data_IF_802163342248
#
_entry.id   IF_802163342248
#
_cell.length_a   1.000
_cell.length_b   1.000
_cell.length_c   1.000
_cell.angle_alpha   90.00
_cell.angle_beta   90.00
_cell.angle_gamma   90.00
#
_symmetry.space_group_name_H-M   'P 1'
#
loop_
_entity.id
_entity.type
_entity.pdbx_description
1 polymer ?
#
# COMPACT_ATOMS: atom_id res chain seq x y z
N UNK A 1 92.70 -28.61 2.08
CA UNK A 1 93.25 -28.85 0.69
C UNK A 1 91.60 -28.94 -0.01
N UNK A 2 91.84 -28.23 -0.49
CA UNK A 2 91.62 -27.52 -2.34
C UNK A 2 90.78 -28.46 -3.00
N UNK A 3 89.61 -27.84 -3.48
CA UNK A 3 89.72 -28.26 -4.65
C UNK A 3 88.01 -28.05 -5.07
N UNK A 4 88.28 -26.07 -6.22
CA UNK A 4 87.02 -25.73 -6.85
C UNK A 4 87.07 -26.62 -8.21
N UNK A 5 86.37 -26.56 -8.55
CA UNK A 5 85.85 -26.77 -10.52
C UNK A 5 85.00 -25.69 -10.84
N UNK A 6 85.04 -24.78 -11.08
CA UNK A 6 84.77 -23.86 -12.62
C UNK A 6 83.32 -24.21 -13.03
N UNK A 7 82.82 -23.00 -13.35
CA UNK A 7 81.55 -22.59 -13.95
C UNK A 7 81.72 -23.22 -15.31
N UNK A 8 80.70 -23.66 -16.07
CA UNK A 8 80.41 -23.43 -17.35
C UNK A 8 79.17 -22.59 -17.94
N UNK A 9 79.07 -21.63 -18.65
CA UNK A 9 78.00 -20.60 -18.80
C UNK A 9 77.70 -21.77 -20.30
N UNK A 10 76.28 -21.90 -20.49
CA UNK A 10 76.13 -21.65 -22.06
C UNK A 10 74.78 -20.23 -22.64
N UNK A 11 74.84 -19.96 -23.38
CA UNK A 11 74.62 -19.10 -24.37
C UNK A 11 73.38 -18.72 -24.35
N UNK A 12 72.94 -16.89 -24.50
CA UNK A 12 71.80 -16.25 -24.76
C UNK A 12 71.00 -16.82 -25.56
N UNK A 13 69.59 -16.50 -25.24
CA UNK A 13 68.60 -16.81 -26.01
C UNK A 13 67.37 -15.67 -25.35
N UNK A 14 67.53 -14.06 -26.97
CA UNK A 14 66.70 -13.15 -26.65
C UNK A 14 65.43 -13.89 -26.38
N UNK A 15 65.09 -12.94 -25.29
CA UNK A 15 63.17 -13.39 -25.07
C UNK A 15 62.94 -11.63 -25.81
N UNK A 16 61.74 -11.73 -26.35
CA UNK A 16 61.35 -10.59 -26.71
C UNK A 16 60.45 -10.13 -25.61
N UNK A 17 60.19 -9.02 -25.49
CA UNK A 17 59.59 -8.08 -24.83
C UNK A 17 58.11 -8.03 -24.69
N UNK A 18 57.43 -8.84 -24.39
CA UNK A 18 56.27 -8.48 -24.67
C UNK A 18 56.04 -7.42 -23.45
N UNK A 19 54.95 -6.78 -23.71
CA UNK A 19 54.25 -5.30 -23.05
C UNK A 19 52.81 -6.16 -22.69
N UNK A 20 52.79 -6.80 -21.67
CA UNK A 20 51.44 -7.41 -20.91
C UNK A 20 50.89 -6.36 -20.52
N UNK A 21 49.88 -5.77 -21.14
CA UNK A 21 48.38 -4.78 -20.76
C UNK A 21 48.19 -5.43 -19.33
N UNK A 22 48.68 -4.60 -18.28
CA UNK A 22 47.61 -5.24 -16.67
C UNK A 22 46.23 -4.77 -17.26
N UNK A 23 45.35 -5.33 -17.73
CA UNK A 23 44.15 -4.88 -16.56
C UNK A 23 44.13 -4.85 -15.27
N UNK A 24 43.75 -3.46 -14.95
CA UNK A 24 43.77 -3.91 -13.85
C UNK A 24 41.92 -3.96 -13.84
N UNK A 25 42.10 -5.38 -13.18
CA UNK A 25 40.46 -5.36 -12.88
C UNK A 25 40.03 -4.35 -11.65
N UNK A 26 39.37 -3.55 -12.26
CA UNK A 26 38.50 -2.36 -10.96
C UNK A 26 37.40 -3.27 -10.51
N UNK A 27 37.79 -3.93 -9.37
CA UNK A 27 37.02 -4.90 -8.24
C UNK A 27 35.75 -3.34 -8.27
N UNK A 28 34.65 -3.46 -9.25
CA UNK A 28 33.78 -2.82 -8.53
C UNK A 28 33.18 -3.37 -7.35
N UNK A 29 33.17 -2.90 -6.29
CA UNK A 29 32.17 -3.04 -4.83
C UNK A 29 31.12 -3.00 -5.49
N UNK A 30 30.45 -3.55 -5.90
CA UNK A 30 29.07 -3.97 -5.87
C UNK A 30 28.93 -3.92 -4.03
N UNK A 31 28.39 -2.98 -3.95
CA UNK A 31 27.59 -2.67 -2.57
C UNK A 31 26.37 -3.16 -2.97
N UNK A 32 25.86 -4.07 -2.34
CA UNK A 32 24.62 -5.03 -2.62
C UNK A 32 23.63 -4.16 -1.86
N UNK A 33 23.35 -2.30 -1.96
CA UNK A 33 22.58 -1.71 -1.46
C UNK A 33 21.05 -2.89 -2.23
N UNK A 34 20.19 -3.45 -0.95
CA UNK A 34 19.09 -4.12 -0.84
C UNK A 34 18.42 -2.64 -1.31
N UNK A 35 18.06 -2.51 -2.62
CA UNK A 35 16.86 -1.17 -3.05
C UNK A 35 15.82 -1.51 -2.97
N UNK A 36 15.37 -1.60 -1.49
CA UNK A 36 14.12 -1.78 -1.13
C UNK A 36 13.24 -1.02 -1.76
N UNK A 37 12.60 -1.49 -2.77
CA UNK A 37 11.54 -0.81 -3.60
C UNK A 37 10.70 0.14 -2.29
N UNK A 38 10.45 1.27 -2.40
CA UNK A 38 9.77 2.27 -1.83
C UNK A 38 8.13 1.86 -1.75
N UNK A 39 8.01 1.70 -0.73
CA UNK A 39 6.24 1.01 -0.56
C UNK A 39 5.24 2.02 -1.54
N UNK A 40 4.47 0.97 -2.58
CA UNK A 40 3.32 1.30 -2.98
C UNK A 40 2.86 2.70 -2.59
N UNK A 41 2.43 4.27 -2.66
CA UNK A 41 2.12 4.85 -1.87
C UNK A 41 0.85 5.41 -2.71
N UNK A 42 -0.60 5.70 -2.40
CA UNK A 42 -1.35 6.14 -3.70
C UNK A 42 -2.01 7.60 -2.36
N UNK A 43 -1.98 8.82 -3.09
CA UNK A 43 -3.19 9.65 -2.80
C UNK A 43 -3.89 10.20 -3.10
N UNK A 44 -5.21 10.15 -2.54
CA UNK A 44 -6.74 10.25 -2.97
C UNK A 44 -6.42 11.82 -2.93
N UNK A 45 -7.25 12.37 -4.25
CA UNK A 45 -7.76 13.76 -4.05
C UNK A 45 -9.20 13.82 -4.34
N UNK A 46 -10.15 14.92 -4.52
CA UNK A 46 -11.14 15.21 -5.11
C UNK A 46 -11.50 14.76 -5.98
N UNK A 47 -10.60 14.94 -7.03
CA UNK A 47 -10.76 14.43 -8.65
C UNK A 47 -11.13 12.74 -8.44
N UNK A 48 -10.16 12.18 -7.46
CA UNK A 48 -10.22 10.57 -7.28
C UNK A 48 -11.49 9.94 -7.40
N UNK A 49 -12.40 11.23 -6.60
CA UNK A 49 -14.03 10.33 -5.82
C UNK A 49 -14.95 10.72 -6.87
N UNK A 50 -14.74 11.63 -7.54
CA UNK A 50 -15.32 11.99 -8.54
C UNK A 50 -16.60 11.32 -9.61
N UNK A 51 -15.94 10.62 -10.08
CA UNK A 51 -16.35 9.03 -10.84
C UNK A 51 -16.88 8.49 -10.34
N UNK A 52 -17.14 8.45 -8.85
CA UNK A 52 -17.55 6.86 -7.85
C UNK A 52 -18.87 6.29 -8.00
N UNK A 53 -19.71 6.93 -8.86
CA UNK A 53 -20.91 6.82 -8.93
C UNK A 53 -21.20 5.64 -10.33
N UNK A 54 -20.22 5.96 -11.01
CA UNK A 54 -20.20 5.37 -12.20
C UNK A 54 -18.73 3.79 -11.95
N UNK A 55 -18.87 3.74 -10.81
CA UNK A 55 -18.02 2.06 -10.74
C UNK A 55 -18.92 1.05 -10.32
N UNK A 56 -18.70 -0.12 -10.23
CA UNK A 56 -19.41 -1.15 -9.84
C UNK A 56 -19.68 -0.99 -8.15
N UNK A 57 -21.01 -1.09 -8.28
CA UNK A 57 -21.78 -0.82 -6.67
C UNK A 57 -22.07 -1.89 -6.02
N UNK A 58 -22.48 -1.54 -5.03
CA UNK A 58 -23.67 -3.23 -4.48
C UNK A 58 -24.53 -2.13 -3.11
N UNK A 59 -25.43 -2.79 -3.64
CA UNK A 59 -26.93 -2.28 -2.81
C UNK A 59 -26.74 -2.62 -0.57
N UNK A 60 -27.02 -2.63 0.35
CA UNK A 60 -27.55 -3.30 1.30
C UNK A 60 -28.59 -2.46 2.09
N UNK A 61 -29.60 -3.18 2.29
CA UNK A 61 -30.53 -2.42 3.07
C UNK A 61 -30.35 -2.80 4.51
N UNK A 62 -29.55 -3.19 5.26
CA UNK A 62 -29.40 -2.78 6.87
C UNK A 62 -27.37 -3.34 7.10
N UNK A 63 -27.55 -3.26 8.38
CA UNK A 63 -26.24 -3.94 9.09
C UNK A 63 -25.68 -4.61 8.47
N UNK A 64 -24.34 -5.27 8.84
CA UNK A 64 -23.78 -5.95 8.33
C UNK A 64 -24.16 -7.43 9.01
N UNK A 65 -24.22 -8.28 8.10
CA UNK A 65 -25.09 -9.44 8.61
C UNK A 65 -24.31 -10.37 9.76
N UNK A 66 -22.81 -9.84 10.41
CA UNK A 66 -22.43 -10.08 11.28
C UNK A 66 -22.21 -10.40 12.76
N UNK A 67 -23.59 -9.46 12.83
CA UNK A 67 -24.11 -8.97 14.08
C UNK A 67 -23.64 -8.31 14.50
N UNK A 68 -22.74 -7.37 14.88
CA UNK A 68 -21.35 -6.86 15.72
C UNK A 68 -21.43 -5.27 15.01
N UNK A 69 -22.69 -5.09 14.75
CA UNK A 69 -22.74 -3.13 14.23
C UNK A 69 -24.42 -3.36 14.71
N UNK A 70 -24.08 -1.69 15.10
CA UNK A 70 -25.78 -1.68 15.84
C UNK A 70 -26.28 -1.03 14.73
N UNK A 71 -27.88 -1.16 14.50
CA UNK A 71 -28.45 -0.71 13.23
C UNK A 71 -28.53 0.34 12.30
N UNK A 72 -28.25 1.22 13.52
CA UNK A 72 -28.10 2.79 14.16
C UNK A 72 -26.74 3.36 13.06
N UNK A 73 -25.64 2.88 12.94
CA UNK A 73 -24.22 3.42 12.35
C UNK A 73 -24.66 2.69 10.63
N UNK A 74 -25.24 2.01 10.12
CA UNK A 74 -25.15 0.87 9.09
C UNK A 74 -26.56 0.63 8.41
N UNK A 75 -27.34 1.91 8.57
CA UNK A 75 -28.59 1.96 7.64
C UNK A 75 -28.54 1.61 5.98
N UNK A 76 -29.72 1.49 5.35
CA UNK A 76 -29.19 0.77 4.00
C UNK A 76 -28.22 1.98 2.93
N UNK A 77 -27.46 1.62 2.53
CA UNK A 77 -26.57 2.12 1.66
C UNK A 77 -25.94 1.56 0.68
N UNK A 78 -25.08 2.23 -0.51
CA UNK A 78 -24.92 1.99 -1.67
C UNK A 78 -22.93 1.87 -1.57
N UNK A 79 -22.37 0.76 -1.34
CA UNK A 79 -21.09 0.76 -1.82
C UNK A 79 -20.28 0.66 -3.46
N UNK A 80 -19.62 1.38 -3.82
CA UNK A 80 -18.95 1.96 -4.57
C UNK A 80 -16.93 1.18 -4.79
N UNK A 81 -16.54 0.68 -5.40
CA UNK A 81 -15.50 0.38 -5.77
C UNK A 81 -15.15 0.69 -6.79
N UNK A 82 -13.83 1.46 -6.70
CA UNK A 82 -13.26 1.68 -8.59
C UNK A 82 -12.41 0.01 -9.03
N UNK A 83 -11.41 -0.16 -7.86
CA UNK A 83 -11.55 -1.67 -8.30
C UNK A 83 -11.44 -2.84 -7.81
N UNK A 84 -12.02 -3.74 -8.11
CA UNK A 84 -12.20 -5.11 -7.48
C UNK A 84 -11.08 -5.77 -7.49
N UNK A 85 -10.31 -6.31 -6.30
CA UNK A 85 -9.33 -7.06 -5.93
C UNK A 85 -9.29 -8.32 -6.86
N UNK A 86 -8.21 -9.06 -7.20
CA UNK A 86 -8.39 -10.40 -8.37
C UNK A 86 -8.66 -11.47 -6.93
N UNK A 87 -8.93 -12.18 -7.77
CA UNK A 87 -10.04 -13.45 -6.83
C UNK A 87 -8.76 -14.45 -5.99
N UNK A 88 -9.06 -14.30 -4.99
CA UNK A 88 -8.49 -14.85 -3.85
C UNK A 88 -7.26 -13.66 -3.63
N UNK A 89 -6.89 -12.64 -3.69
CA UNK A 89 -6.38 -12.04 -3.26
C UNK A 89 -6.18 -11.74 -1.38
N UNK A 90 -5.46 -12.20 -1.05
CA UNK A 90 -5.23 -11.71 0.55
C UNK A 90 -5.49 -10.32 1.29
N UNK A 91 -5.37 -9.47 -0.07
CA UNK A 91 -5.61 -8.18 0.83
C UNK A 91 -5.91 -6.88 -0.76
N UNK A 92 -6.78 -5.89 -0.53
CA UNK A 92 -7.09 -4.64 -1.52
C UNK A 92 -5.67 -4.41 -2.00
N UNK A 93 -5.54 -4.40 -3.25
CA UNK A 93 -4.59 -3.48 -4.07
C UNK A 93 -4.60 -2.37 -3.69
N UNK A 94 -2.95 -1.45 -3.38
CA UNK A 94 -2.78 0.03 -3.04
C UNK A 94 -3.69 1.16 -4.38
N UNK A 95 -4.45 1.87 -4.20
CA UNK A 95 -5.16 2.49 -5.19
C UNK A 95 -6.29 1.84 -4.94
N UNK A 96 -6.94 1.40 -4.49
CA UNK A 96 -8.19 0.38 -4.15
C UNK A 96 -9.07 1.92 -3.55
N UNK A 97 -10.72 2.49 -3.68
CA UNK A 97 -11.11 3.18 -3.43
C UNK A 97 -12.56 2.91 -3.23
N UNK A 98 -13.44 3.09 -2.27
CA UNK A 98 -14.25 1.88 -1.55
C UNK A 98 -15.20 3.21 -1.42
N UNK A 99 -15.46 3.63 -2.23
CA UNK A 99 -16.99 4.45 -1.57
C UNK A 99 -18.09 4.29 -0.53
N UNK A 100 -19.40 4.54 0.40
CA UNK A 100 -20.27 4.29 1.06
C UNK A 100 -21.16 5.56 1.03
N UNK A 101 -21.92 5.40 -0.08
CA UNK A 101 -22.86 6.72 0.00
C UNK A 101 -24.39 6.03 1.40
N UNK A 102 -24.55 6.47 2.15
CA UNK A 102 -26.00 6.33 2.91
C UNK A 102 -26.83 6.92 2.29
N UNK A 103 -28.15 5.89 2.59
CA UNK A 103 -29.41 6.04 2.33
C UNK A 103 -30.66 6.69 3.28
N UNK A 104 -30.07 7.33 4.74
CA UNK A 104 -30.10 7.36 5.67
C UNK A 104 -30.80 9.13 5.36
N UNK A 105 -31.30 9.66 6.64
CA UNK A 105 -31.43 10.69 6.80
C UNK A 105 -30.50 12.03 6.65
N UNK A 106 -29.13 11.40 6.94
CA UNK A 106 -27.68 12.02 6.96
C UNK A 106 -26.99 12.04 5.64
N UNK A 107 -27.50 11.60 4.88
CA UNK A 107 -27.38 11.43 3.71
C UNK A 107 -25.64 11.61 3.45
N UNK A 108 -25.21 11.19 4.84
CA UNK A 108 -23.54 11.23 4.26
C UNK A 108 -22.59 10.33 3.23
N UNK A 109 -21.38 10.52 3.17
CA UNK A 109 -20.77 9.95 2.12
C UNK A 109 -19.35 9.80 2.83
N UNK A 110 -19.02 8.46 2.68
CA UNK A 110 -17.84 8.04 3.70
C UNK A 110 -17.01 7.32 2.13
N UNK A 111 -15.48 7.24 2.52
CA UNK A 111 -14.59 6.73 1.63
C UNK A 111 -13.10 5.79 2.96
N UNK A 112 -13.24 4.82 1.79
CA UNK A 112 -12.09 4.25 2.72
C UNK A 112 -10.68 3.67 0.82
N UNK A 113 -9.70 4.15 1.48
CA UNK A 113 -8.60 4.25 0.32
C UNK A 113 -7.65 3.57 0.77
N UNK A 114 -7.17 2.46 0.15
CA UNK A 114 -5.59 1.28 0.62
C UNK A 114 -4.70 2.34 -0.34
N UNK A 115 -4.50 3.42 0.78
CA UNK A 115 -3.51 4.35 0.74
C UNK A 115 -1.94 3.72 0.48
N UNK A 116 -1.36 2.64 1.22
CA UNK A 116 0.22 1.91 1.33
C UNK A 116 0.81 2.59 1.93
N UNK A 117 1.85 2.34 2.25
CA UNK A 117 3.37 2.99 3.03
C UNK A 117 3.31 3.19 4.14
N UNK A 118 2.63 1.82 4.93
CA UNK A 118 2.34 1.74 6.35
C UNK A 118 1.32 2.44 6.99
N UNK A 119 0.73 3.39 6.28
CA UNK A 119 -0.46 4.62 6.59
C UNK A 119 -1.13 3.81 7.91
N UNK A 120 -1.55 4.68 8.94
CA UNK A 120 -2.20 4.32 9.89
C UNK A 120 -1.72 2.96 10.15
N UNK A 121 -1.01 2.66 10.64
CA UNK A 121 -0.12 1.07 11.24
C UNK A 121 -0.69 1.07 12.57
N UNK A 122 -1.01 2.03 13.46
CA UNK A 122 -1.79 1.57 14.73
C UNK A 122 -3.59 1.43 14.44
N UNK A 123 -3.72 1.22 13.65
CA UNK A 123 -5.63 0.93 13.22
C UNK A 123 -5.61 0.26 12.22
N UNK A 124 -6.20 0.76 11.21
CA UNK A 124 -6.54 -0.17 9.64
C UNK A 124 -5.20 0.35 9.19
N UNK A 125 -3.97 -0.55 9.26
CA UNK A 125 -3.36 -0.60 8.53
C UNK A 125 -3.33 -0.23 6.56
N UNK A 126 -3.04 0.80 6.44
CA UNK A 126 -2.39 1.51 5.00
C UNK A 126 -4.12 1.32 4.89
N UNK A 127 -4.93 2.11 5.28
CA UNK A 127 -5.81 2.87 5.00
C UNK A 127 -6.14 4.06 5.44
N UNK A 128 -6.92 5.06 4.78
CA UNK A 128 -6.91 6.37 4.89
C UNK A 128 -8.65 6.69 5.04
N UNK A 129 -9.02 7.28 5.96
CA UNK A 129 -10.78 7.37 5.70
C UNK A 129 -10.78 8.98 5.24
N UNK A 130 -12.47 8.99 4.68
CA UNK A 130 -12.76 10.11 4.28
C UNK A 130 -14.35 10.31 4.43
N UNK A 131 -14.48 11.57 4.70
CA UNK A 131 -16.04 12.02 4.45
C UNK A 131 -16.24 12.78 2.77
N UNK A 132 -16.89 12.73 2.30
CA UNK A 132 -17.07 13.87 1.11
C UNK A 132 -18.51 14.15 1.45
N UNK A 133 -17.90 15.44 0.36
CA UNK A 133 -19.85 15.85 -0.05
C UNK A 133 -20.14 15.80 -1.20
N UNK A 134 -21.33 15.46 -1.66
CA UNK A 134 -22.08 15.11 -2.99
C UNK A 134 -22.07 16.16 -3.73
N UNK A 135 -22.26 17.11 -3.98
CA UNK A 135 -22.42 18.07 -5.16
C UNK A 135 -21.95 19.54 -4.65
N UNK A 136 -20.81 19.76 -5.49
CA UNK A 136 -19.72 18.79 -6.05
C UNK A 136 -18.77 17.55 -5.05
N UNK A 137 -18.46 16.66 -5.60
CA UNK A 137 -17.85 15.78 -4.70
C UNK A 137 -16.41 16.17 -4.47
N UNK A 138 -16.34 16.75 -2.97
CA UNK A 138 -15.03 17.01 -2.25
C UNK A 138 -14.60 16.72 -1.18
N UNK A 139 -13.70 16.95 -0.54
CA UNK A 139 -12.98 16.00 0.75
C UNK A 139 -13.35 17.31 1.92
N UNK A 140 -14.54 16.58 2.68
CA UNK A 140 -14.84 17.41 3.95
C UNK A 140 -13.65 16.89 5.13
N UNK A 141 -13.29 16.16 5.23
CA UNK A 141 -11.75 15.40 6.19
C UNK A 141 -11.46 14.54 5.38
N UNK A 142 -10.27 14.14 5.69
CA UNK A 142 -9.38 12.90 5.72
C UNK A 142 -8.49 12.55 6.76
N UNK A 143 -7.96 11.33 6.70
CA UNK A 143 -7.24 10.94 7.75
C UNK A 143 -7.39 9.61 8.52
N UNK A 144 -6.90 9.32 9.71
CA UNK A 144 -7.21 8.17 10.50
C UNK A 144 -8.73 8.00 10.93
N UNK A 145 -8.88 9.08 11.14
CA UNK A 145 -10.89 9.19 11.68
C UNK A 145 -11.05 10.74 11.07
N UNK A 146 -12.48 10.83 11.88
CA UNK A 146 -13.05 12.21 12.00
C UNK A 146 -12.13 12.90 13.07
N UNK A 147 -12.06 14.52 12.75
CA UNK A 147 -11.25 15.33 13.47
C UNK A 147 -11.58 15.88 14.59
N UNK A 148 -10.93 15.28 15.31
CA UNK A 148 -11.52 15.86 16.82
C UNK A 148 -11.21 17.79 17.41
N UNK A 149 -12.07 18.56 16.82
CA UNK A 149 -11.92 19.54 17.06
C UNK A 149 -11.08 20.00 15.70
N UNK A 150 -10.64 21.24 15.74
CA UNK A 150 -9.82 21.38 14.95
C UNK A 150 -8.43 20.74 14.66
N UNK A 151 -8.64 19.42 14.59
CA UNK A 151 -7.19 18.38 14.59
C UNK A 151 -7.43 17.61 13.43
N UNK A 152 -6.39 18.29 12.49
CA UNK A 152 -6.71 17.10 11.39
C UNK A 152 -5.78 15.90 11.65
N UNK A 153 -6.53 15.30 11.25
CA UNK A 153 -5.83 13.76 10.62
C UNK A 153 -7.17 12.41 11.99
N UNK A 154 -7.72 12.95 12.76
CA UNK A 154 -8.70 12.54 13.88
C UNK A 154 -8.11 11.50 15.11
N UNK A 155 -8.75 10.72 15.71
CA UNK A 155 -8.72 9.68 16.80
C UNK A 155 -7.96 8.21 16.17
N UNK A 156 -6.71 7.73 16.03
CA UNK A 156 -5.87 6.53 15.42
C UNK A 156 -6.98 5.45 16.30
N UNK A 157 -7.36 5.62 17.18
CA UNK A 157 -8.37 4.31 18.36
C UNK A 157 -9.81 4.77 18.69
N UNK A 158 -10.39 5.94 17.35
CA UNK A 158 -11.60 5.79 17.51
C UNK A 158 -11.90 5.63 15.77
N UNK A 159 -12.96 6.22 16.32
CA UNK A 159 -14.07 6.30 14.82
C UNK A 159 -14.29 4.87 14.42
N UNK A 160 -13.45 5.09 13.32
CA UNK A 160 -13.32 4.19 11.56
C UNK A 160 -12.59 3.48 12.07
N UNK A 161 -11.60 3.75 12.99
CA UNK A 161 -10.44 2.57 12.99
C UNK A 161 -11.20 1.35 13.90
N UNK A 162 -11.79 1.69 15.34
CA UNK A 162 -12.26 1.16 16.28
C UNK A 162 -13.31 -0.14 15.90
N UNK A 163 -14.29 0.70 14.33
CA UNK A 163 -15.26 0.00 13.89
C UNK A 163 -14.00 -1.34 12.83
N UNK A 164 -13.62 -0.58 12.20
CA UNK A 164 -12.95 -1.46 10.91
C UNK A 164 -11.51 -2.26 11.30
N UNK A 165 -11.25 -2.25 12.58
CA UNK A 165 -10.26 -3.17 13.21
C UNK A 165 -11.02 -4.87 13.16
N UNK A 166 -12.17 -4.62 13.56
CA UNK A 166 -13.30 -5.85 13.73
C UNK A 166 -12.63 -6.65 12.26
N UNK A 167 -12.78 -6.08 11.59
CA UNK A 167 -12.41 -6.88 9.72
C UNK A 167 -11.05 -6.82 9.07
N UNK A 168 -10.38 -7.32 10.62
CA UNK A 168 -8.39 -7.35 9.88
C UNK A 168 -9.04 -8.32 8.90
N UNK A 169 -9.49 -9.35 9.41
CA UNK A 169 -9.69 -10.64 8.58
C UNK A 169 -9.73 -10.52 7.16
N UNK A 170 -10.51 -9.25 6.65
CA UNK A 170 -10.77 -9.07 5.44
C UNK A 170 -10.34 -7.80 4.99
N UNK A 171 -8.58 -7.17 4.92
CA UNK A 171 -8.02 -6.28 4.92
C UNK A 171 -9.15 -5.00 5.57
N UNK A 172 -9.59 -4.69 6.85
CA UNK A 172 -10.32 -3.74 7.52
C UNK A 172 -11.52 -3.46 6.39
N UNK A 173 -11.72 -3.97 5.22
CA UNK A 173 -13.40 -3.77 5.33
C UNK A 173 -14.46 -4.34 5.42
N UNK A 174 -15.37 -3.65 6.03
CA UNK A 174 -16.39 -4.06 6.70
C UNK A 174 -17.53 -4.25 6.08
N UNK A 175 -17.40 -5.08 4.93
CA UNK A 175 -18.48 -5.43 3.61
C UNK A 175 -18.40 -6.76 3.14
N UNK A 176 -19.52 -7.74 3.27
CA UNK A 176 -19.58 -8.96 3.39
C UNK A 176 -20.05 -9.01 1.66
N UNK A 177 -20.17 -7.94 0.91
CA UNK A 177 -20.04 -7.96 -0.48
C UNK A 177 -19.12 -7.64 -0.78
N UNK A 178 -17.91 -7.27 -0.38
CA UNK A 178 -16.25 -7.04 -0.44
C UNK A 178 -15.82 -7.64 0.44
N UNK A 179 -16.33 -9.12 0.20
CA UNK A 179 -15.21 -10.40 1.09
C UNK A 179 -14.23 -10.85 0.01
N UNK A 180 -12.90 -10.58 0.26
CA UNK A 180 -11.54 -10.77 -0.66
C UNK A 180 -11.86 -12.41 -0.80
N UNK A 181 -12.44 -12.93 -0.02
CA UNK A 181 -12.40 -14.81 -0.44
C UNK A 181 -13.98 -15.31 -1.34
N UNK A 182 -14.75 -13.97 -1.90
CA UNK A 182 -16.06 -14.36 -2.81
C UNK A 182 -16.02 -13.65 -3.59
N UNK A 183 -14.72 -12.58 -3.82
CA UNK A 183 -14.37 -11.96 -5.08
C UNK A 183 -13.95 -12.48 -6.24
#
# INVERSE_FOLDING_TARGET
MTGVPRLTRPPGRLASWLVGLAAGALAACGGGGGGGEAPDVFLAFSTTFAPFRSWPSFHSDGPADDGTFTPDVLGPRTQYINQPPARGAAEFPVGTVIVEARENADHKIFAGVKRGGGFNAGGAADWEWFELSDQPVTIVWRGVGPPLGDTYGGDPNGGCNACHARCAGNDYVCSPKLALGSL
#
